data_IF_495114144219
#
_entry.id   IF_495114144219
#
_cell.length_a   1.000
_cell.length_b   1.000
_cell.length_c   1.000
_cell.angle_alpha   90.00
_cell.angle_beta   90.00
_cell.angle_gamma   90.00
#
_symmetry.space_group_name_H-M   'P 1'
#
loop_
_entity.id
_entity.type
_entity.pdbx_description
1 polymer ?
#
# COMPACT_ATOMS: atom_id res chain seq x y z
N UNK A 1 9.32 5.70 1.38
CA UNK A 1 10.42 6.69 1.72
C UNK A 1 10.24 6.26 3.06
N UNK A 2 11.29 6.44 4.26
CA UNK A 2 11.16 5.90 5.98
C UNK A 2 11.46 7.16 6.21
N UNK A 3 10.69 8.02 7.44
CA UNK A 3 11.46 9.59 8.17
C UNK A 3 12.75 9.82 8.17
N UNK A 4 13.52 9.08 8.58
CA UNK A 4 14.97 9.35 8.27
C UNK A 4 15.32 9.54 7.38
N UNK A 5 14.24 9.28 6.02
CA UNK A 5 15.35 9.78 4.92
C UNK A 5 15.15 11.14 4.53
N UNK A 6 13.41 11.25 4.82
CA UNK A 6 13.16 12.86 4.55
C UNK A 6 13.75 13.47 5.57
N UNK A 7 14.12 13.34 6.88
CA UNK A 7 14.72 14.00 7.84
C UNK A 7 16.75 14.03 7.13
N UNK A 8 17.09 13.81 6.71
CA UNK A 8 17.67 13.66 5.89
C UNK A 8 18.18 14.99 4.97
N UNK A 9 17.15 14.68 3.93
CA UNK A 9 17.19 15.78 2.84
C UNK A 9 16.56 17.18 3.25
N UNK A 10 16.02 17.02 4.35
CA UNK A 10 15.96 18.52 4.75
C UNK A 10 17.08 18.97 5.96
N UNK A 11 17.44 17.84 6.49
CA UNK A 11 18.87 18.54 6.94
C UNK A 11 19.98 18.96 6.06
N UNK A 12 19.89 18.39 4.58
CA UNK A 12 21.27 19.07 3.79
C UNK A 12 20.65 19.89 3.01
N UNK A 13 19.82 20.35 2.66
CA UNK A 13 18.95 21.63 2.14
C UNK A 13 18.72 22.57 2.88
N UNK A 14 18.60 22.44 4.07
CA UNK A 14 18.92 23.00 5.17
C UNK A 14 20.26 23.64 5.34
N UNK A 15 21.09 22.90 5.65
CA UNK A 15 22.59 23.39 5.54
C UNK A 15 22.90 23.99 4.59
N UNK A 16 22.64 23.80 3.16
CA UNK A 16 23.15 24.07 1.87
C UNK A 16 22.59 25.58 1.93
N UNK A 17 21.34 25.98 2.37
CA UNK A 17 21.00 27.41 2.69
C UNK A 17 21.88 28.40 4.00
N UNK A 18 22.92 27.73 5.11
CA UNK A 18 23.04 28.11 5.76
C UNK A 18 22.50 28.85 7.09
N UNK A 19 21.04 27.63 7.09
CA UNK A 19 20.10 27.99 8.06
C UNK A 19 20.60 26.74 9.31
N UNK A 20 20.15 27.98 10.55
CA UNK A 20 20.53 27.17 11.94
C UNK A 20 19.14 26.47 12.02
N UNK A 21 18.83 25.16 12.58
CA UNK A 21 17.45 24.46 12.97
C UNK A 21 16.31 25.40 13.81
N UNK A 22 17.16 26.65 14.62
CA UNK A 22 16.05 27.73 15.33
C UNK A 22 15.45 28.50 13.74
N UNK A 23 16.10 28.74 12.99
CA UNK A 23 15.83 29.36 11.99
C UNK A 23 15.16 29.10 10.82
N UNK A 24 15.00 27.45 10.68
CA UNK A 24 14.05 26.60 9.74
C UNK A 24 12.76 26.65 10.29
N UNK A 25 12.98 26.58 11.96
CA UNK A 25 11.83 26.28 13.28
C UNK A 25 11.27 27.75 13.04
N UNK A 26 11.91 28.81 12.65
CA UNK A 26 10.98 30.02 13.15
C UNK A 26 10.28 30.18 11.65
N UNK A 27 10.79 29.93 10.41
CA UNK A 27 10.33 29.92 9.44
C UNK A 27 9.45 29.33 8.87
N UNK A 28 9.47 27.91 9.35
CA UNK A 28 8.11 27.32 9.09
C UNK A 28 7.08 27.23 10.06
N UNK A 29 7.37 27.60 11.27
CA UNK A 29 6.35 27.95 12.61
C UNK A 29 6.79 26.90 13.20
N UNK A 30 7.65 26.09 13.49
CA UNK A 30 7.92 24.88 14.22
C UNK A 30 9.10 25.12 15.22
N UNK A 31 9.14 24.54 16.41
CA UNK A 31 9.65 24.30 17.51
C UNK A 31 11.37 23.90 16.80
N UNK A 32 12.34 24.63 17.07
CA UNK A 32 13.65 24.13 16.83
C UNK A 32 14.06 22.60 17.42
N UNK A 33 13.33 21.82 18.33
CA UNK A 33 13.41 20.31 18.93
C UNK A 33 12.43 19.76 17.99
N UNK A 34 11.24 20.20 17.47
CA UNK A 34 10.62 19.44 16.45
C UNK A 34 11.72 19.43 15.21
N UNK A 35 12.36 20.50 14.57
CA UNK A 35 13.42 20.44 13.60
C UNK A 35 14.16 19.58 13.76
N UNK A 36 14.40 18.92 15.09
CA UNK A 36 16.02 18.66 15.10
C UNK A 36 15.30 17.07 14.86
N UNK A 37 14.47 16.65 15.84
CA UNK A 37 13.70 15.47 15.71
C UNK A 37 13.25 14.70 14.48
N UNK A 38 12.42 16.00 13.49
CA UNK A 38 12.42 15.76 12.17
C UNK A 38 13.80 15.38 11.43
N UNK A 39 14.72 15.96 11.40
CA UNK A 39 15.78 16.01 10.90
C UNK A 39 16.93 13.99 11.53
N UNK A 40 16.32 13.71 12.86
CA UNK A 40 17.08 12.25 13.12
C UNK A 40 16.15 11.18 13.19
N UNK A 41 15.22 11.81 12.23
CA UNK A 41 13.92 10.35 11.78
C UNK A 41 13.22 10.13 13.30
N UNK A 42 13.34 10.74 14.35
CA UNK A 42 13.01 10.34 15.76
C UNK A 42 11.31 11.29 16.19
N UNK A 43 10.69 11.53 15.29
CA UNK A 43 10.00 12.91 15.44
C UNK A 43 8.70 11.03 15.02
N UNK A 44 7.59 11.66 16.27
CA UNK A 44 6.30 10.75 16.52
C UNK A 44 5.32 11.16 15.42
N UNK A 45 5.16 12.52 15.37
CA UNK A 45 4.04 12.54 14.35
C UNK A 45 4.42 14.12 13.64
N UNK A 46 3.95 14.22 12.51
CA UNK A 46 3.95 15.85 11.92
C UNK A 46 2.61 15.80 11.23
N UNK A 47 2.21 16.60 11.20
CA UNK A 47 0.89 16.86 10.33
C UNK A 47 1.57 17.18 8.90
N UNK A 48 0.34 16.90 7.67
CA UNK A 48 1.14 17.32 6.31
C UNK A 48 1.51 18.48 6.43
N UNK A 49 0.57 19.58 6.61
CA UNK A 49 0.78 21.30 6.32
C UNK A 49 1.90 21.57 7.16
N UNK A 50 2.51 21.23 8.14
CA UNK A 50 3.56 21.65 9.19
C UNK A 50 5.03 21.06 8.11
N UNK A 51 4.62 20.13 7.69
CA UNK A 51 5.82 19.09 6.65
C UNK A 51 6.00 19.97 5.42
N UNK A 52 4.35 20.19 4.81
CA UNK A 52 4.50 20.58 3.88
C UNK A 52 5.47 22.60 3.63
N UNK A 53 5.04 23.30 4.97
CA UNK A 53 5.36 24.15 5.06
C UNK A 53 7.51 24.11 5.61
N UNK A 54 7.54 23.28 5.83
CA UNK A 54 8.86 22.81 5.58
C UNK A 54 10.08 22.79 4.70
N UNK A 55 9.17 21.95 3.52
CA UNK A 55 9.92 21.32 2.42
C UNK A 55 9.43 22.89 1.73
N UNK A 56 8.20 23.88 1.84
CA UNK A 56 8.32 24.40 0.56
C UNK A 56 9.24 25.99 0.92
N UNK A 57 9.76 26.30 1.88
CA UNK A 57 10.61 27.07 3.18
C UNK A 57 12.21 26.53 2.59
N UNK A 58 12.11 25.01 2.16
CA UNK A 58 13.74 24.57 1.23
C UNK A 58 13.57 24.25 0.20
N UNK A 59 12.63 24.79 -0.53
CA UNK A 59 12.30 23.88 -2.00
C UNK A 59 12.52 22.92 -2.50
N UNK A 60 11.93 21.92 -1.91
CA UNK A 60 11.90 20.72 -2.09
C UNK A 60 10.70 20.38 -2.13
N UNK A 61 10.62 18.94 -2.96
CA UNK A 61 9.15 18.15 -2.84
C UNK A 61 9.25 17.07 -2.08
N UNK A 62 7.84 16.54 -2.27
CA UNK A 62 7.96 14.78 -1.96
C UNK A 62 7.30 14.42 -3.37
N UNK A 63 7.74 13.61 -3.85
CA UNK A 63 7.06 12.88 -4.75
C UNK A 63 6.70 11.49 -4.58
N UNK A 64 5.41 11.17 -5.21
CA UNK A 64 5.04 9.52 -5.30
C UNK A 64 5.32 9.00 -6.16
N UNK A 65 6.03 7.69 -5.83
CA UNK A 65 6.42 6.60 -6.59
C UNK A 65 5.40 5.02 -6.39
N UNK A 66 5.14 4.99 -7.57
CA UNK A 66 4.29 3.29 -7.39
C UNK A 66 5.71 2.45 -6.73
N UNK A 67 5.67 1.85 -5.44
CA UNK A 67 6.11 0.58 -5.17
C UNK A 67 5.78 -0.11 -6.08
N UNK A 68 7.31 -0.84 -6.86
CA UNK A 68 7.02 -2.06 -7.58
C UNK A 68 6.24 -3.00 -6.57
N UNK A 69 5.32 -3.48 -6.76
CA UNK A 69 4.16 -3.77 -6.06
C UNK A 69 4.75 -5.28 -5.09
N UNK A 70 3.91 -5.71 -4.15
CA UNK A 70 4.73 -7.24 -3.83
C UNK A 70 4.94 -8.19 -5.21
N UNK A 71 5.74 -8.33 -5.80
CA UNK A 71 6.40 -9.02 -6.52
C UNK A 71 5.93 -10.62 -6.36
N UNK A 72 5.06 -11.24 -7.07
CA UNK A 72 4.46 -12.38 -6.75
C UNK A 72 3.02 -12.21 -5.89
N UNK A 73 2.18 -11.26 -5.71
CA UNK A 73 0.95 -11.05 -5.34
C UNK A 73 -0.11 -12.26 -5.76
N UNK A 74 -0.36 -12.47 -7.02
CA UNK A 74 -0.64 -13.78 -7.17
C UNK A 74 -0.46 -14.96 -7.01
N UNK A 75 0.99 -15.32 -6.45
CA UNK A 75 1.16 -16.34 -5.89
C UNK A 75 1.56 -16.48 -4.39
N UNK A 76 1.55 -15.17 -3.74
CA UNK A 76 1.23 -15.21 -2.32
C UNK A 76 -0.17 -15.57 -2.13
N UNK A 77 -1.26 -14.65 -2.55
CA UNK A 77 -2.87 -15.04 -2.33
C UNK A 77 -3.28 -16.45 -2.47
N UNK A 78 -2.64 -16.98 -3.97
CA UNK A 78 -2.41 -18.30 -4.26
C UNK A 78 -2.20 -19.16 -3.03
N UNK A 79 -1.08 -19.29 -2.76
CA UNK A 79 -0.54 -20.13 -1.46
C UNK A 79 -1.45 -19.70 -0.24
N UNK A 80 -1.83 -18.42 0.24
CA UNK A 80 -2.74 -18.21 1.40
C UNK A 80 -3.99 -18.63 1.29
N UNK A 81 -4.68 -18.52 0.31
CA UNK A 81 -6.14 -19.01 -0.45
C UNK A 81 -5.67 -21.31 -0.08
N UNK A 82 -4.49 -21.61 0.12
CA UNK A 82 -4.30 -22.91 -0.23
C UNK A 82 -4.05 -23.65 0.78
N UNK A 83 -4.52 -23.16 2.47
CA UNK A 83 -3.97 -23.88 3.37
C UNK A 83 -4.30 -25.43 4.12
N UNK A 84 -4.99 -25.64 3.07
CA UNK A 84 -6.19 -26.86 3.78
C UNK A 84 -6.41 -27.75 2.27
N UNK A 85 -6.28 -27.50 1.21
CA UNK A 85 -7.68 -28.05 0.03
C UNK A 85 -6.65 -29.13 -1.06
N UNK A 86 -7.18 -30.50 -1.50
CA UNK A 86 -6.64 -31.13 -1.72
C UNK A 86 -6.04 -30.63 -3.41
N UNK A 87 -7.25 -29.71 -4.04
CA UNK A 87 -7.07 -28.85 -5.27
C UNK A 87 -5.60 -28.07 -4.76
N UNK A 88 -4.82 -28.22 -5.96
CA UNK A 88 -3.33 -27.27 -5.99
C UNK A 88 -4.29 -25.43 -6.52
N UNK A 89 -4.21 -24.81 -6.07
CA UNK A 89 -4.84 -23.46 -6.58
C UNK A 89 -3.29 -22.45 -7.21
N UNK A 90 -3.15 -22.91 -8.00
CA UNK A 90 -1.95 -21.38 -8.94
C UNK A 90 -1.93 -20.72 -8.88
N UNK A 91 -1.07 -20.00 -9.08
CA UNK A 91 -1.02 -17.93 -9.57
C UNK A 91 -1.92 -17.94 -10.66
N UNK A 92 -1.63 -18.31 -12.02
CA UNK A 92 -2.22 -18.72 -13.04
C UNK A 92 -3.64 -18.81 -13.11
N UNK A 93 -4.09 -20.03 -12.38
CA UNK A 93 -5.15 -20.38 -12.18
C UNK A 93 -6.50 -19.12 -11.35
N UNK A 94 -5.43 -18.75 -10.27
CA UNK A 94 -6.10 -17.89 -9.46
C UNK A 94 -6.69 -16.36 -10.87
N UNK A 95 -5.51 -15.89 -11.30
CA UNK A 95 -5.35 -14.90 -12.29
C UNK A 95 -6.67 -14.98 -13.04
N UNK A 96 -6.67 -16.48 -13.52
CA UNK A 96 -8.24 -16.81 -14.72
C UNK A 96 -9.40 -16.80 -13.99
N UNK A 97 -9.25 -17.16 -12.80
CA UNK A 97 -10.64 -17.23 -11.93
C UNK A 97 -10.56 -15.36 -11.27
N UNK A 98 -10.27 -15.32 -11.42
CA UNK A 98 -10.03 -13.40 -10.97
C UNK A 98 -10.45 -12.70 -12.05
N UNK A 99 -10.06 -12.51 -13.53
CA UNK A 99 -10.31 -11.86 -14.56
C UNK A 99 -11.67 -12.60 -15.16
N UNK A 100 -11.84 -13.98 -15.10
CA UNK A 100 -13.14 -14.06 -15.82
C UNK A 100 -14.73 -14.44 -14.69
N UNK A 101 -14.24 -13.86 -13.36
CA UNK A 101 -15.23 -13.47 -12.33
C UNK A 101 -16.00 -14.49 -12.29
N UNK A 102 -15.62 -16.25 -12.89
CA UNK A 102 -16.06 -17.74 -12.75
C UNK A 102 -15.48 -18.19 -11.45
N UNK A 103 -15.19 -18.65 -10.50
CA UNK A 103 -14.82 -19.19 -9.46
C UNK A 103 -15.60 -20.84 -9.54
N UNK A 104 -14.74 -22.03 -10.36
CA UNK A 104 -14.81 -23.32 -10.49
C UNK A 104 -15.44 -23.74 -8.84
N UNK A 105 -16.38 -24.76 -8.68
CA UNK A 105 -16.80 -25.97 -7.41
C UNK A 105 -15.66 -25.89 -6.88
N UNK A 106 -14.71 -26.70 -7.23
CA UNK A 106 -13.58 -27.07 -6.60
C UNK A 106 -12.49 -26.17 -6.03
N UNK A 107 -12.91 -24.79 -6.94
CA UNK A 107 -11.58 -23.70 -5.89
C UNK A 107 -12.62 -22.74 -5.05
N UNK A 108 -14.19 -22.83 -4.94
CA UNK A 108 -14.79 -21.90 -4.01
C UNK A 108 -14.05 -21.57 -2.68
N UNK A 109 -14.31 -22.63 -2.09
CA UNK A 109 -13.70 -22.62 -0.90
C UNK A 109 -12.10 -21.69 -0.88
N UNK A 110 -11.17 -21.98 -1.68
CA UNK A 110 -9.90 -20.86 -1.30
C UNK A 110 -10.61 -19.60 -1.80
N UNK A 111 -11.60 -19.79 -2.77
CA UNK A 111 -11.73 -17.95 -2.99
C UNK A 111 -12.57 -17.88 -1.42
N UNK A 112 -12.92 -18.37 -0.86
CA UNK A 112 -13.64 -17.83 0.51
C UNK A 112 -12.50 -17.73 1.56
N UNK A 113 -11.85 -18.62 1.82
CA UNK A 113 -10.58 -18.02 2.50
C UNK A 113 -9.29 -17.02 2.25
N UNK A 114 -9.30 -16.95 1.03
CA UNK A 114 -8.31 -15.68 0.21
C UNK A 114 -9.47 -14.30 0.68
N UNK A 115 -10.74 -14.56 1.12
CA UNK A 115 -11.57 -12.83 0.87
C UNK A 115 -11.76 -13.36 2.36
N UNK A 116 -11.81 -14.00 3.25
CA UNK A 116 -11.67 -14.09 4.92
C UNK A 116 -10.00 -13.69 5.37
N UNK A 117 -9.13 -14.24 5.07
CA UNK A 117 -8.03 -14.67 5.88
C UNK A 117 -6.98 -13.95 5.29
N UNK A 118 -7.09 -13.69 3.56
CA UNK A 118 -5.85 -13.21 2.81
C UNK A 118 -5.35 -11.93 3.69
N UNK A 119 -3.97 -11.54 3.81
CA UNK A 119 -4.20 -9.94 4.47
C UNK A 119 -4.47 -8.96 3.21
N UNK A 120 -5.55 -8.28 2.71
CA UNK A 120 -5.27 -6.99 1.91
C UNK A 120 -5.09 -6.82 1.26
N UNK A 121 -3.60 -6.19 1.47
CA UNK A 121 -2.72 -5.81 0.71
C UNK A 121 -2.31 -6.80 -0.26
N UNK A 122 -2.22 -8.16 -0.57
CA UNK A 122 -1.87 -9.14 -1.05
C UNK A 122 -3.17 -9.45 -2.02
N UNK A 123 -4.20 -9.82 -1.64
CA UNK A 123 -5.72 -9.72 -2.64
C UNK A 123 -5.69 -8.25 -3.59
N UNK A 124 -5.12 -6.82 -3.12
CA UNK A 124 -5.22 -6.02 -3.77
C UNK A 124 -4.07 -5.75 -5.00
N UNK A 125 -2.70 -6.72 -4.65
CA UNK A 125 -1.65 -6.69 -5.52
C UNK A 125 -1.73 -7.88 -5.94
N UNK A 126 -2.40 -8.92 -5.83
CA UNK A 126 -3.10 -9.85 -7.09
C UNK A 126 -4.38 -9.26 -7.51
N UNK A 127 -5.01 -8.26 -7.37
CA UNK A 127 -5.58 -7.89 -8.10
C UNK A 127 -5.37 -6.70 -9.09
N UNK A 128 -4.17 -6.66 -8.78
CA UNK A 128 -2.81 -5.58 -9.91
C UNK A 128 -2.52 -6.33 -10.80
N UNK A 129 -1.57 -7.73 -10.10
CA UNK A 129 -1.00 -8.55 -11.15
C UNK A 129 -1.85 -9.13 -12.37
N UNK A 130 -3.48 -9.27 -11.85
CA UNK A 130 -4.09 -10.22 -12.88
C UNK A 130 -5.00 -9.10 -14.12
N UNK A 131 -5.17 -7.54 -13.45
CA UNK A 131 -5.50 -6.46 -14.27
C UNK A 131 -4.89 -6.74 -15.77
N UNK A 132 -5.84 -6.60 -17.09
CA UNK A 132 -5.01 -6.24 -18.25
C UNK A 132 -5.70 -5.72 -19.23
N UNK A 133 -5.75 -5.39 -19.86
CA UNK A 133 -6.62 -4.03 -21.04
C UNK A 133 -7.49 -4.61 -21.01
N UNK A 134 -8.45 -5.62 -21.41
CA UNK A 134 -9.82 -6.11 -21.55
C UNK A 134 -10.18 -6.29 -19.85
N UNK A 135 -9.50 -6.69 -19.35
CA UNK A 135 -10.10 -6.99 -18.12
C UNK A 135 -9.49 -6.25 -16.95
N UNK A 136 -10.02 -4.33 -16.32
CA UNK A 136 -9.25 -3.73 -15.58
C UNK A 136 -9.38 -4.21 -14.13
N UNK A 137 -8.65 -3.98 -13.09
CA UNK A 137 -8.87 -4.38 -11.74
C UNK A 137 -9.94 -3.82 -11.13
N UNK A 138 -10.92 -2.83 -12.03
CA UNK A 138 -12.12 -1.87 -11.29
C UNK A 138 -12.80 -3.69 -11.52
N UNK A 139 -13.00 -4.26 -12.58
CA UNK A 139 -13.87 -5.45 -13.07
C UNK A 139 -13.83 -6.71 -12.19
N UNK A 140 -12.41 -6.69 -12.16
CA UNK A 140 -11.99 -8.13 -11.00
C UNK A 140 -12.56 -8.01 -9.35
N UNK A 141 -12.49 -6.43 -9.36
CA UNK A 141 -13.08 -5.78 -7.54
C UNK A 141 -14.46 -6.37 -7.92
N UNK A 142 -15.16 -6.09 -8.37
CA UNK A 142 -16.96 -6.24 -8.33
C UNK A 142 -17.08 -7.75 -8.53
N UNK A 143 -15.91 -8.96 -9.22
CA UNK A 143 -16.00 -10.03 -9.30
C UNK A 143 -15.51 -10.57 -7.74
N UNK A 144 -15.03 -10.35 -6.90
CA UNK A 144 -14.60 -10.25 -5.47
C UNK A 144 -15.45 -9.62 -4.63
N UNK A 145 -16.66 -8.12 -4.29
CA UNK A 145 -17.63 -7.99 -3.70
C UNK A 145 -18.93 -8.82 -3.72
N UNK A 146 -18.83 -9.99 -5.88
CA UNK A 146 -20.12 -10.46 -5.85
C UNK A 146 -19.78 -11.63 -4.94
N UNK A 147 -18.63 -12.54 -5.25
CA UNK A 147 -18.43 -13.71 -4.05
C UNK A 147 -18.51 -13.43 -2.47
N UNK A 148 -17.81 -12.34 -2.54
CA UNK A 148 -17.88 -12.12 -0.85
C UNK A 148 -19.45 -11.80 -0.52
N UNK A 149 -20.63 -11.35 -1.12
CA UNK A 149 -22.17 -11.57 -0.67
C UNK A 149 -22.72 -12.67 -1.05
N UNK A 150 -22.15 -13.79 -2.35
CA UNK A 150 -22.76 -15.10 -2.46
C UNK A 150 -22.39 -15.58 -1.01
N UNK A 151 -20.89 -15.72 -0.73
CA UNK A 151 -20.70 -16.78 0.63
C UNK A 151 -20.76 -16.41 1.69
N UNK A 152 -21.16 -14.87 2.22
CA UNK A 152 -21.49 -14.36 3.10
C UNK A 152 -19.73 -13.74 3.80
N UNK A 153 -19.06 -13.71 2.94
CA UNK A 153 -17.60 -13.40 3.82
C UNK A 153 -17.76 -12.40 4.59
N UNK A 154 -16.92 -12.93 6.04
CA UNK A 154 -16.75 -11.62 6.97
C UNK A 154 -16.63 -10.59 6.92
N UNK A 155 -14.90 -10.20 6.06
CA UNK A 155 -14.24 -9.14 6.04
C UNK A 155 -14.78 -8.23 5.72
N UNK A 156 -15.64 -6.87 5.89
CA UNK A 156 -16.31 -6.35 5.82
C UNK A 156 -15.74 -5.21 4.58
N UNK A 157 -14.54 -5.24 4.37
CA UNK A 157 -14.21 -4.17 3.20
C UNK A 157 -14.67 -5.26 1.57
N UNK A 158 -15.20 -6.30 1.38
CA UNK A 158 -15.95 -6.56 0.40
C UNK A 158 -17.07 -6.32 0.34
N UNK A 159 -18.20 -5.75 1.48
CA UNK A 159 -19.24 -5.32 1.63
C UNK A 159 -20.43 -3.93 0.33
#
# INVERSE_FOLDING_TARGET
MNLPQIGHAIRAQRISFGLSQQQLGDIAGLSRVTINQLENGTLDDLGYSKLNNVLDTLGITMETKEKKGHQHALALAAQTASTSYKAVLTPGMLKKILQSGDAPKQFEAHIMTLLDEAPTAIVLGAVKEAAAHDVPAKKIMKHLSKWARQWHANNPIWA
#
